data_IF_493120433328
#
_entry.id   IF_493120433328
#
_cell.length_a   1.000
_cell.length_b   1.000
_cell.length_c   1.000
_cell.angle_alpha   90.00
_cell.angle_beta   90.00
_cell.angle_gamma   90.00
#
_symmetry.space_group_name_H-M   'P 1'
#
loop_
_entity.id
_entity.type
_entity.pdbx_description
1 polymer ?
#
# COMPACT_ATOMS: atom_id res chain seq x y z
N UNK A 1 -13.62 19.69 1.97
CA UNK A 1 -13.06 19.49 1.22
C UNK A 1 -14.04 17.69 0.80
N UNK A 2 -14.40 17.40 -0.32
CA UNK A 2 -15.14 16.13 -0.73
C UNK A 2 -13.87 15.14 -0.61
N UNK A 3 -13.79 14.11 -0.10
CA UNK A 3 -13.05 12.93 -0.26
C UNK A 3 -13.32 12.65 -1.60
N UNK A 4 -12.22 12.47 -2.48
CA UNK A 4 -12.60 11.30 -3.96
C UNK A 4 -12.59 10.41 -3.89
N UNK A 5 -14.05 9.84 -3.70
CA UNK A 5 -13.95 8.47 -3.80
C UNK A 5 -13.20 7.28 -4.81
N UNK A 6 -12.22 6.00 -4.51
CA UNK A 6 -11.70 5.10 -5.26
C UNK A 6 -12.76 4.80 -6.54
N UNK A 7 -14.50 4.59 -6.16
CA UNK A 7 -15.34 4.65 -7.17
C UNK A 7 -15.13 5.41 -8.67
N UNK A 8 -15.40 6.83 -8.07
CA UNK A 8 -15.11 7.97 -8.87
C UNK A 8 -14.10 7.83 -9.86
N UNK A 9 -13.17 7.37 -9.38
CA UNK A 9 -11.50 7.30 -9.88
C UNK A 9 -11.77 5.88 -10.98
N UNK A 10 -12.37 5.26 -10.84
CA UNK A 10 -12.17 3.98 -11.31
C UNK A 10 -13.52 3.92 -12.55
N UNK A 11 -14.39 4.85 -12.38
CA UNK A 11 -15.70 5.15 -13.59
C UNK A 11 -15.35 6.51 -14.13
N UNK A 12 -14.57 7.26 -13.64
CA UNK A 12 -14.08 8.45 -14.64
C UNK A 12 -15.18 9.31 -14.38
N UNK A 13 -16.00 9.23 -13.35
CA UNK A 13 -17.14 9.99 -13.05
C UNK A 13 -16.40 11.90 -13.06
N UNK A 14 -15.42 12.07 -12.63
CA UNK A 14 -14.52 12.97 -12.34
C UNK A 14 -13.47 13.23 -13.32
N UNK A 15 -12.97 14.38 -13.13
CA UNK A 15 -11.60 14.67 -14.39
C UNK A 15 -10.19 14.33 -12.92
N UNK A 16 -9.83 13.29 -13.20
CA UNK A 16 -8.80 13.09 -12.24
C UNK A 16 -6.88 13.61 -12.39
N UNK A 17 -6.33 14.17 -11.75
CA UNK A 17 -4.80 14.12 -11.92
C UNK A 17 -4.29 12.45 -12.59
N UNK A 18 -3.73 12.92 -13.84
CA UNK A 18 -3.09 11.65 -14.74
C UNK A 18 -1.89 10.87 -13.32
N UNK A 19 -0.99 11.42 -12.52
CA UNK A 19 -0.37 10.93 -11.76
C UNK A 19 -1.27 10.00 -10.84
N UNK A 20 -2.22 10.56 -10.16
CA UNK A 20 -3.33 9.16 -9.61
C UNK A 20 -3.85 8.44 -10.20
N UNK A 21 -4.17 8.36 -11.38
CA UNK A 21 -4.51 7.26 -12.33
C UNK A 21 -3.40 6.29 -12.67
N UNK A 22 -2.25 6.69 -12.89
CA UNK A 22 -1.14 5.89 -12.94
C UNK A 22 -0.69 5.00 -12.16
N UNK A 23 -0.73 5.71 -10.21
CA UNK A 23 -0.75 4.90 -9.38
C UNK A 23 -1.89 3.95 -9.16
N UNK A 24 -3.42 4.22 -9.51
CA UNK A 24 -4.48 3.01 -9.18
C UNK A 24 -4.17 2.25 -10.69
N UNK A 25 -4.08 2.22 -11.55
CA UNK A 25 -3.59 1.65 -12.30
C UNK A 25 -2.39 0.38 -12.00
N UNK A 26 -1.54 0.73 -11.51
CA UNK A 26 -0.20 0.10 -10.97
C UNK A 26 -0.78 -0.88 -9.77
N UNK A 27 -1.50 -0.39 -8.47
CA UNK A 27 -1.92 -1.01 -7.70
C UNK A 27 -2.79 -2.38 -8.61
N UNK A 28 -3.84 -2.08 -9.80
CA UNK A 28 -4.91 -2.80 -10.10
C UNK A 28 -4.09 -4.14 -10.98
N UNK A 29 -2.89 -3.73 -12.06
CA UNK A 29 -2.68 -3.96 -12.31
C UNK A 29 -1.67 -5.88 -11.73
N UNK A 30 -1.30 -4.76 -10.65
CA UNK A 30 -0.62 -6.38 -9.72
C UNK A 30 -1.92 -7.14 -9.25
N UNK A 31 -2.64 -6.68 -8.68
CA UNK A 31 -4.12 -7.49 -8.00
C UNK A 31 -4.64 -8.36 -9.09
N UNK A 32 -4.44 -7.64 -10.42
CA UNK A 32 -4.81 -8.85 -11.54
C UNK A 32 -3.47 -9.92 -11.68
N UNK A 33 -2.39 -9.27 -11.67
CA UNK A 33 -0.95 -10.18 -11.98
C UNK A 33 -0.87 -11.49 -10.76
N UNK A 34 -1.74 -11.28 -9.45
CA UNK A 34 -1.31 -11.91 -8.17
C UNK A 34 -3.06 -12.74 -8.53
N UNK A 35 -3.74 -12.31 -8.62
CA UNK A 35 -5.20 -13.33 -9.37
C UNK A 35 -4.58 -14.28 -9.80
N UNK A 36 -4.29 -14.18 -11.34
CA UNK A 36 -3.79 -15.23 -11.97
C UNK A 36 -2.56 -16.03 -11.50
N UNK A 37 -1.75 -15.61 -11.00
CA UNK A 37 -1.24 -16.36 -9.89
C UNK A 37 -1.57 -17.39 -9.10
N UNK A 38 -2.14 -16.96 -8.55
CA UNK A 38 -3.00 -17.66 -7.46
C UNK A 38 -4.03 -18.88 -8.13
N UNK A 39 -4.35 -18.46 -8.93
CA UNK A 39 -5.32 -19.22 -10.18
C UNK A 39 -4.78 -20.40 -10.50
N UNK A 40 -3.85 -20.05 -11.22
CA UNK A 40 -2.83 -21.00 -11.94
C UNK A 40 -1.51 -21.87 -11.26
N UNK A 41 -1.89 -21.46 -10.07
CA UNK A 41 -0.67 -22.09 -9.36
C UNK A 41 -1.67 -22.81 -8.10
N UNK A 42 -2.76 -22.53 -7.93
CA UNK A 42 -3.48 -23.11 -7.11
C UNK A 42 -3.05 -23.17 -5.50
N UNK A 43 -2.61 -21.59 -5.61
CA UNK A 43 -2.40 -20.87 -4.47
C UNK A 43 -3.21 -19.84 -3.75
N UNK A 44 -3.58 -20.12 -2.44
CA UNK A 44 -4.11 -18.99 -1.86
C UNK A 44 -3.97 -17.79 -1.86
N UNK A 45 -4.89 -16.44 -2.00
CA UNK A 45 -4.50 -15.56 -1.86
C UNK A 45 -3.64 -14.89 -0.59
N UNK A 46 -2.69 -14.45 -1.12
CA UNK A 46 -1.90 -14.11 0.04
C UNK A 46 -1.23 -12.53 0.13
N UNK A 47 -2.11 -11.31 0.74
CA UNK A 47 -1.80 -9.97 0.91
C UNK A 47 -0.27 -9.31 0.80
N UNK A 48 0.39 -10.33 1.49
CA UNK A 48 1.78 -10.10 1.57
C UNK A 48 2.55 -10.41 0.28
N UNK A 49 2.48 -11.23 -0.18
CA UNK A 49 2.65 -11.55 -1.63
C UNK A 49 2.27 -11.02 -2.81
N UNK A 50 0.92 -10.23 -2.78
CA UNK A 50 0.85 -9.20 -3.17
C UNK A 50 1.28 -7.69 -3.39
N UNK A 51 1.75 -7.44 -1.79
CA UNK A 51 2.55 -5.97 -1.58
C UNK A 51 3.83 -6.61 -2.15
N UNK A 52 4.70 -7.64 -2.01
CA UNK A 52 6.03 -7.97 -2.28
C UNK A 52 6.02 -7.89 -4.21
N UNK A 53 4.80 -8.26 -4.55
CA UNK A 53 5.21 -7.95 -6.47
C UNK A 53 5.14 -6.88 -6.43
N UNK A 54 4.17 -5.97 -6.20
CA UNK A 54 3.96 -4.44 -5.72
C UNK A 54 5.20 -3.83 -5.45
N UNK A 55 5.84 -4.04 -5.00
CA UNK A 55 8.01 -3.20 -4.64
C UNK A 55 8.21 -3.95 -5.77
N UNK A 56 8.37 -4.85 -5.84
CA UNK A 56 8.95 -5.11 -6.99
C UNK A 56 8.52 -4.73 -8.62
N UNK A 57 7.12 -4.45 -8.96
CA UNK A 57 7.01 -3.51 -10.20
C UNK A 57 7.67 -1.99 -9.71
N UNK A 58 7.58 -1.38 -8.72
CA UNK A 58 7.94 -0.29 -8.80
C UNK A 58 9.24 0.08 -8.63
N UNK A 59 10.33 -1.05 -7.95
CA UNK A 59 11.45 -1.26 -8.15
C UNK A 59 12.23 -1.07 -9.89
N UNK A 60 11.28 -2.15 -10.61
CA UNK A 60 11.54 -1.83 -11.85
C UNK A 60 11.14 -0.67 -12.74
N UNK A 61 10.13 -0.24 -12.48
CA UNK A 61 10.18 1.16 -13.18
C UNK A 61 11.00 2.69 -12.21
N UNK A 62 11.54 2.25 -11.59
CA UNK A 62 12.62 3.53 -10.74
C UNK A 62 11.77 4.19 -9.73
N UNK A 63 10.71 3.76 -9.50
CA UNK A 63 9.74 4.35 -8.98
C UNK A 63 9.75 4.15 -7.10
N UNK A 64 10.60 3.20 -6.64
CA UNK A 64 10.91 2.52 -5.34
C UNK A 64 11.35 4.04 -4.76
N UNK A 65 10.93 4.70 -4.72
CA UNK A 65 11.21 6.17 -3.92
C UNK A 65 10.13 6.79 -2.37
N UNK A 66 9.67 5.55 -1.99
CA UNK A 66 8.86 5.28 -0.62
C UNK A 66 9.67 4.66 0.50
N UNK A 67 10.61 4.39 0.48
CA UNK A 67 11.82 3.26 1.33
C UNK A 67 11.76 4.65 2.52
N UNK A 68 12.17 5.91 2.26
CA UNK A 68 12.51 6.86 3.65
C UNK A 68 11.01 7.13 3.85
N UNK A 69 10.11 7.48 3.42
CA UNK A 69 8.65 7.70 3.68
C UNK A 69 8.11 6.85 4.81
N UNK A 70 8.35 5.91 4.32
CA UNK A 70 7.49 5.02 4.74
C UNK A 70 8.73 4.50 6.39
N UNK A 71 9.82 4.40 6.27
CA UNK A 71 10.78 4.79 7.79
C UNK A 71 10.62 5.59 8.53
N UNK A 72 10.34 7.25 8.10
CA UNK A 72 10.17 8.48 8.62
C UNK A 72 8.06 7.92 9.55
N UNK A 73 7.63 7.70 8.50
CA UNK A 73 6.28 7.05 9.24
C UNK A 73 6.49 6.54 10.28
N UNK A 74 6.90 5.65 9.94
CA UNK A 74 6.99 3.91 11.05
C UNK A 74 8.13 4.66 12.56
N UNK A 75 8.81 5.32 12.08
CA UNK A 75 9.93 6.36 13.36
C UNK A 75 8.83 7.17 14.10
N UNK A 76 7.88 7.90 13.47
CA UNK A 76 6.77 8.64 13.80
C UNK A 76 6.13 8.11 14.62
N UNK A 77 5.82 6.98 13.92
CA UNK A 77 4.72 5.92 14.70
C UNK A 77 4.88 5.34 15.98
N UNK A 78 6.69 5.04 16.01
CA UNK A 78 6.85 4.65 17.59
C UNK A 78 7.01 5.97 18.10
N UNK A 79 7.75 6.95 17.88
CA UNK A 79 7.92 7.82 18.69
C UNK A 79 6.67 8.16 19.01
N UNK A 80 5.41 8.64 18.30
CA UNK A 80 4.06 9.04 19.44
C UNK A 80 3.36 7.81 20.13
N UNK A 81 3.98 6.30 20.06
CA UNK A 81 3.31 5.59 21.24
C UNK A 81 4.76 4.75 21.98
N UNK A 82 5.80 5.52 21.84
CA UNK A 82 6.80 4.81 23.38
C UNK A 82 6.28 5.42 24.41
N UNK A 83 5.42 6.52 24.51
CA UNK A 83 4.81 7.40 25.86
C UNK A 83 3.90 6.46 26.35
N UNK A 84 3.32 5.11 25.60
CA UNK A 84 2.02 4.69 25.72
C UNK A 84 2.62 3.12 26.77
N UNK A 85 3.53 3.34 26.80
CA UNK A 85 4.35 1.83 27.47
C UNK A 85 4.84 1.74 28.65
N UNK A 86 4.70 3.26 29.65
CA UNK A 86 5.23 3.52 31.10
C UNK A 86 4.11 3.46 31.53
N UNK A 87 3.25 2.08 31.35
CA UNK A 87 2.49 1.54 32.94
C UNK A 87 3.37 1.48 33.82
N UNK A 88 3.35 1.44 34.80
CA UNK A 88 4.20 1.24 36.34
C UNK A 88 3.57 0.22 36.87
N UNK A 89 2.32 -0.77 36.35
CA UNK A 89 1.45 -1.42 37.26
C UNK A 89 1.66 -2.86 36.57
N UNK A 90 2.65 -3.56 36.19
CA UNK A 90 2.95 -4.72 35.66
C UNK A 90 4.45 -5.76 36.44
N UNK A 91 4.46 -5.51 37.72
CA UNK A 91 5.05 -6.10 38.53
C UNK A 91 4.14 -6.77 39.77
N UNK A 92 3.61 -8.25 39.70
CA UNK A 92 3.59 -8.95 40.20
C UNK A 92 3.52 -10.57 40.30
#
# INVERSE_FOLDING_TARGET
MRQTNLWDILTFRKTIEKEAMIHVSDILLVLWIHHWHCYIKEELWNTTHAIRRFRKQLWNKGENFHGQEITTMYEEYLAKHMDQDQDPNLVE
#
